data_IF_447158907237
#
_entry.id   IF_447158907237
#
_cell.length_a   1.000
_cell.length_b   1.000
_cell.length_c   1.000
_cell.angle_alpha   90.00
_cell.angle_beta   90.00
_cell.angle_gamma   90.00
#
_symmetry.space_group_name_H-M   'P 1'
#
loop_
_entity.id
_entity.type
_entity.pdbx_description
1 polymer ?
#
# COMPACT_ATOMS: atom_id res chain seq x y z
N UNK A 1 25.94 -30.10 3.49
CA UNK A 1 24.69 -29.98 3.48
C UNK A 1 24.12 -28.76 2.79
N UNK A 2 23.54 -28.91 1.89
CA UNK A 2 23.45 -27.54 0.77
C UNK A 2 22.02 -26.78 1.22
N UNK A 3 21.92 -25.87 1.32
CA UNK A 3 20.48 -25.27 2.01
C UNK A 3 20.20 -25.22 0.70
N UNK A 4 18.85 -25.79 -0.38
CA UNK A 4 18.61 -25.09 -1.38
C UNK A 4 17.09 -24.49 -0.95
N UNK A 5 18.01 -22.98 -1.37
CA UNK A 5 17.07 -21.74 -1.60
C UNK A 5 15.98 -21.68 -2.61
N UNK A 6 14.71 -22.43 -2.53
CA UNK A 6 13.97 -22.20 -3.48
C UNK A 6 13.28 -21.38 -3.93
N UNK A 7 12.51 -20.06 -4.33
CA UNK A 7 12.64 -18.97 -4.32
C UNK A 7 11.01 -19.09 -4.36
N UNK A 8 9.83 -18.52 -3.52
CA UNK A 8 8.81 -18.25 -2.93
C UNK A 8 7.79 -18.05 -4.92
N UNK A 9 6.89 -18.55 -5.27
CA UNK A 9 6.69 -17.91 -6.59
C UNK A 9 5.46 -16.74 -5.93
N UNK A 10 5.81 -16.04 -6.48
CA UNK A 10 4.42 -14.36 -6.44
C UNK A 10 3.93 -14.07 -7.25
N UNK A 11 2.94 -13.51 -8.15
CA UNK A 11 1.88 -12.50 -9.10
C UNK A 11 1.59 -11.30 -8.64
N UNK A 12 2.53 -10.61 -8.96
CA UNK A 12 2.11 -9.27 -9.24
C UNK A 12 0.60 -8.48 -9.38
N UNK A 13 -0.08 -8.37 -9.02
CA UNK A 13 -1.40 -7.20 -8.83
C UNK A 13 -0.96 -5.95 -8.45
N UNK A 14 -1.97 -5.26 -8.99
CA UNK A 14 -2.63 -3.63 -9.06
C UNK A 14 -3.81 -3.48 -9.23
N UNK A 15 -4.29 -2.35 -8.55
CA UNK A 15 -5.63 -2.15 -8.18
C UNK A 15 -6.02 -0.66 -7.69
N UNK A 16 -7.62 -0.18 -8.17
CA UNK A 16 -7.39 0.94 -7.77
C UNK A 16 -8.58 0.84 -7.04
N UNK A 17 -8.10 2.11 -5.99
CA UNK A 17 -8.64 1.83 -4.48
C UNK A 17 -9.13 3.58 -4.35
N UNK A 18 -10.35 4.09 -3.85
CA UNK A 18 -10.76 5.22 -3.46
C UNK A 18 -10.22 5.95 -1.78
N UNK A 19 -9.74 6.69 -1.13
CA UNK A 19 -9.00 7.07 -0.29
C UNK A 19 -10.55 7.37 0.29
N UNK A 20 -10.73 6.75 1.78
CA UNK A 20 -11.79 6.64 2.74
C UNK A 20 -12.83 5.41 2.13
N UNK A 21 -12.39 4.34 1.11
CA UNK A 21 -12.89 3.33 1.14
C UNK A 21 -12.42 2.35 1.55
N UNK A 22 -13.70 1.22 1.16
CA UNK A 22 -12.97 -0.32 1.86
C UNK A 22 -11.93 -1.03 0.95
N UNK A 23 -10.48 -1.52 1.12
CA UNK A 23 -10.03 -2.43 0.32
C UNK A 23 -9.71 -3.61 0.85
N UNK A 24 -9.72 -4.99 0.02
CA UNK A 24 -9.73 -5.83 0.36
C UNK A 24 -8.58 -6.57 -0.25
N UNK A 25 -7.38 -6.70 0.96
CA UNK A 25 -5.87 -6.85 0.96
C UNK A 25 -6.17 -9.00 0.80
N UNK A 26 -5.41 -9.75 -0.38
CA UNK A 26 -6.10 -11.05 -0.20
C UNK A 26 -4.86 -11.41 1.14
N UNK A 27 -4.52 -12.60 1.89
CA UNK A 27 -4.49 -13.00 3.18
C UNK A 27 -2.75 -12.81 3.07
N UNK A 28 -1.88 -13.35 2.35
CA UNK A 28 -0.58 -13.44 2.44
C UNK A 28 0.38 -12.41 1.00
N UNK A 29 -0.55 -11.36 0.97
CA UNK A 29 -0.19 -10.28 -0.02
C UNK A 29 1.21 -9.83 0.98
N UNK A 30 2.49 -9.47 0.33
CA UNK A 30 3.37 -8.58 0.53
C UNK A 30 3.74 -7.75 -0.59
N UNK A 31 4.86 -7.18 -0.29
CA UNK A 31 5.54 -6.09 -1.03
C UNK A 31 4.04 -4.83 -1.23
N UNK A 32 3.54 -4.38 -0.47
CA UNK A 32 2.25 -3.53 -0.94
C UNK A 32 3.25 -1.93 -1.05
N UNK A 33 2.80 -1.38 -2.13
CA UNK A 33 2.54 0.04 -1.98
C UNK A 33 2.13 0.57 -2.98
N UNK A 34 1.45 1.41 -2.62
CA UNK A 34 0.32 2.44 -2.77
C UNK A 34 0.92 4.01 -3.54
N UNK A 35 -0.07 4.42 -4.67
CA UNK A 35 0.41 5.46 -5.41
C UNK A 35 -0.87 6.30 -5.60
N UNK A 36 -0.53 7.39 -5.54
CA UNK A 36 -1.77 8.35 -6.21
C UNK A 36 -1.86 7.63 -7.43
N UNK A 37 -3.35 7.96 -8.25
CA UNK A 37 -3.78 7.07 -9.59
C UNK A 37 -4.11 8.69 -10.22
N UNK A 38 -4.39 9.67 -9.66
CA UNK A 38 -4.80 11.40 -10.20
C UNK A 38 -4.35 12.45 -9.71
N UNK A 39 -4.34 13.06 -9.97
CA UNK A 39 -3.68 14.53 -9.19
C UNK A 39 -4.05 15.41 -8.26
N UNK A 40 -5.32 14.35 -7.83
CA UNK A 40 -6.13 15.33 -6.54
C UNK A 40 -5.89 14.36 -5.39
N UNK A 41 -5.14 12.94 -5.83
CA UNK A 41 -4.55 12.43 -4.33
C UNK A 41 -5.89 11.46 -3.68
N UNK A 42 -7.38 11.58 -4.37
CA UNK A 42 -8.32 10.57 -3.88
C UNK A 42 -8.46 9.07 -4.48
N UNK A 43 -7.79 9.10 -5.39
CA UNK A 43 -7.69 7.56 -6.04
C UNK A 43 -6.12 7.62 -6.03
N UNK A 44 -6.30 6.36 -5.69
CA UNK A 44 -4.99 5.44 -5.48
C UNK A 44 -4.73 4.36 -5.92
N UNK A 45 -3.81 3.92 -7.02
CA UNK A 45 -3.43 2.35 -7.00
C UNK A 45 -2.66 1.99 -6.24
N UNK A 46 -2.65 0.41 -5.38
CA UNK A 46 -2.01 -0.50 -4.53
C UNK A 46 -1.72 -1.84 -5.22
N UNK A 47 -0.44 -1.55 -4.95
CA UNK A 47 0.47 -2.59 -6.01
C UNK A 47 0.17 -3.47 -5.04
N UNK A 48 0.76 -4.88 -5.14
CA UNK A 48 1.11 -5.87 -4.18
C UNK A 48 1.41 -7.41 -4.91
N UNK A 49 2.37 -8.29 -3.80
CA UNK A 49 2.76 -9.28 -4.38
C UNK A 49 2.35 -10.56 -3.88
N UNK A 50 1.22 -11.12 -4.36
CA UNK A 50 -0.11 -12.41 -4.22
C UNK A 50 0.64 -13.39 -4.38
N UNK A 51 0.43 -14.89 -3.67
CA UNK A 51 0.72 -16.38 -3.75
C UNK A 51 -0.06 -16.70 -4.73
N UNK A 52 0.13 -17.44 -5.68
CA UNK A 52 -0.33 -18.03 -7.18
C UNK A 52 -1.73 -18.96 -6.76
N UNK A 53 -1.80 -19.60 -5.33
CA UNK A 53 -3.19 -20.58 -4.76
C UNK A 53 -4.07 -19.90 -4.02
N UNK A 54 -3.28 -18.85 -3.68
CA UNK A 54 -4.77 -17.34 -3.09
C UNK A 54 -5.59 -17.39 -3.89
N UNK A 55 -6.54 -17.11 -2.75
CA UNK A 55 -8.15 -16.90 -3.23
C UNK A 55 -8.11 -15.31 -3.39
N UNK A 56 -8.69 -14.63 -4.52
CA UNK A 56 -8.65 -12.98 -4.82
C UNK A 56 -9.92 -13.11 -4.05
N UNK A 57 -10.78 -13.26 -3.45
CA UNK A 57 -12.26 -12.56 -2.33
C UNK A 57 -11.97 -13.09 -1.21
N UNK A 58 -10.73 -13.64 -0.61
CA UNK A 58 -10.65 -14.02 0.89
C UNK A 58 -9.35 -12.70 1.19
N UNK A 59 -9.93 -12.10 2.44
CA UNK A 59 -9.13 -11.45 2.93
C UNK A 59 -8.90 -10.04 3.83
N UNK A 60 -8.05 -9.71 4.36
CA UNK A 60 -8.13 -8.42 5.21
C UNK A 60 -8.59 -7.45 4.60
N UNK A 61 -9.91 -6.59 5.47
CA UNK A 61 -10.51 -5.42 4.81
C UNK A 61 -9.62 -4.41 5.67
N UNK A 62 -9.23 -3.44 4.30
CA UNK A 62 -8.35 -1.97 5.06
C UNK A 62 -9.18 -0.81 4.60
N UNK A 63 -9.02 0.21 5.14
CA UNK A 63 -9.17 1.48 4.57
C UNK A 63 -8.07 2.11 3.77
N UNK A 64 -8.11 2.57 3.11
CA UNK A 64 -7.35 3.99 2.64
C UNK A 64 -7.45 4.76 2.95
N UNK A 65 -5.87 4.98 3.69
CA UNK A 65 -5.76 6.46 4.49
C UNK A 65 -4.95 7.61 3.50
N UNK A 66 -4.93 8.88 4.10
CA UNK A 66 -4.19 9.88 3.47
C UNK A 66 -3.62 11.11 4.69
N UNK A 67 -2.51 10.84 4.87
CA UNK A 67 -2.00 12.26 5.22
C UNK A 67 -0.88 13.11 4.76
N UNK A 68 -1.05 14.20 5.40
CA UNK A 68 0.33 15.18 4.78
C UNK A 68 1.03 15.59 5.62
N UNK A 69 2.38 15.59 5.39
CA UNK A 69 3.50 16.23 5.99
C UNK A 69 4.02 17.09 5.54
N UNK A 70 3.91 17.98 6.08
CA UNK A 70 4.86 19.55 6.01
C UNK A 70 5.76 20.24 6.10
N UNK A 71 6.54 19.14 7.42
CA UNK A 71 7.62 19.29 7.82
C UNK A 71 8.78 18.27 7.49
N UNK A 72 10.13 18.27 7.34
CA UNK A 72 10.87 16.96 7.65
C UNK A 72 10.42 16.35 8.99
N UNK A 73 10.06 17.10 10.16
CA UNK A 73 9.86 16.98 11.81
C UNK A 73 8.15 16.21 12.02
N UNK A 74 7.45 16.74 10.63
CA UNK A 74 6.13 16.24 10.98
C UNK A 74 5.98 14.88 11.29
N UNK A 75 5.00 14.01 11.83
CA UNK A 75 4.80 13.10 12.47
C UNK A 75 3.53 12.30 11.90
N UNK A 76 3.21 11.51 10.93
CA UNK A 76 2.10 10.70 10.54
C UNK A 76 1.98 9.54 11.86
N UNK A 77 0.72 9.95 12.40
CA UNK A 77 0.36 8.55 13.60
C UNK A 77 -0.02 7.71 12.57
N UNK A 78 0.51 6.73 12.36
CA UNK A 78 -0.05 5.37 11.53
C UNK A 78 -0.16 4.61 12.65
N UNK A 79 -0.97 3.57 12.40
CA UNK A 79 -1.49 2.63 13.35
C UNK A 79 -0.25 1.59 13.41
N UNK A 80 -0.30 0.64 14.86
CA UNK A 80 0.77 -0.03 14.65
C UNK A 80 0.74 -1.80 13.45
N UNK A 81 -0.47 -1.40 13.06
CA UNK A 81 -1.04 -2.48 11.93
C UNK A 81 -0.53 -1.98 10.19
N UNK A 82 -0.37 -0.91 9.82
CA UNK A 82 -0.49 -0.49 8.68
C UNK A 82 0.27 -1.80 8.04
N UNK A 83 0.26 -2.31 6.79
CA UNK A 83 1.41 -2.98 6.28
C UNK A 83 1.42 -2.13 4.21
N UNK A 84 0.80 -1.09 4.61
CA UNK A 84 1.51 -0.61 2.79
C UNK A 84 1.55 0.98 3.34
N UNK A 85 3.03 1.57 3.45
CA UNK A 85 3.37 2.72 2.94
C UNK A 85 3.62 3.30 1.89
N UNK A 86 3.22 3.90 1.53
CA UNK A 86 4.09 5.41 0.64
C UNK A 86 3.81 6.63 0.80
N UNK A 87 5.15 6.99 0.48
CA UNK A 87 5.62 8.79 0.29
C UNK A 87 5.53 8.94 -0.68
N UNK A 88 4.74 9.99 -1.47
CA UNK A 88 4.50 10.86 -2.24
C UNK A 88 5.21 12.44 -2.47
N UNK A 89 6.18 12.42 -2.51
CA UNK A 89 6.34 14.22 -2.50
C UNK A 89 5.72 14.69 -3.51
N UNK A 90 5.35 16.49 -3.18
CA UNK A 90 4.81 17.29 -3.69
C UNK A 90 5.39 18.07 -4.58
N UNK A 91 4.76 18.35 -5.86
CA UNK A 91 6.08 18.58 -6.77
C UNK A 91 6.73 19.71 -6.76
N UNK A 92 6.47 20.81 -5.55
CA UNK A 92 7.41 22.52 -5.70
C UNK A 92 7.93 21.97 -3.97
N UNK A 93 7.75 20.46 -3.54
CA UNK A 93 8.64 20.26 -2.19
C UNK A 93 8.46 21.21 -0.71
N UNK A 94 7.09 21.96 -1.38
CA UNK A 94 6.27 22.30 0.06
C UNK A 94 5.82 20.99 1.08
N UNK A 95 5.47 19.97 0.99
CA UNK A 95 5.18 18.87 1.06
C UNK A 95 5.23 17.47 0.99
N UNK A 96 5.02 16.34 1.43
CA UNK A 96 5.01 15.16 0.60
C UNK A 96 3.24 14.65 1.21
N UNK A 97 2.75 13.67 0.36
CA UNK A 97 1.27 12.82 0.93
C UNK A 97 1.87 11.43 1.02
N UNK A 98 1.26 11.10 2.03
CA UNK A 98 1.94 9.84 2.66
C UNK A 98 0.17 9.06 2.47
N UNK A 99 0.23 7.92 1.61
CA UNK A 99 -0.40 7.03 2.10
C UNK A 99 -0.65 5.81 2.62
N UNK A 100 -1.88 5.20 3.38
CA UNK A 100 -1.09 3.49 3.95
C UNK A 100 -2.67 3.17 3.98
N UNK A 101 -2.79 1.63 4.48
CA UNK A 101 -3.65 0.81 4.50
C UNK A 101 -4.04 0.87 6.43
N UNK A 102 -5.29 1.00 6.57
CA UNK A 102 -5.66 1.36 7.79
C UNK A 102 -7.28 0.59 8.88
#
# INVERSE_FOLDING_TARGET
>A
MTIQIVPEDYNWRSETARVGEQFTLPYYSTGISIFPADDTGEIVTVTYLKKPDEDDDEGNDFTVRRDTLNSPEDTVGLPHYSLGETVCPGPDGEGATVYWLG
#
